data_IF_538527770471
#
_entry.id   IF_538527770471
#
_cell.length_a   1.000
_cell.length_b   1.000
_cell.length_c   1.000
_cell.angle_alpha   90.00
_cell.angle_beta   90.00
_cell.angle_gamma   90.00
#
_symmetry.space_group_name_H-M   'P 1'
#
loop_
_entity.id
_entity.type
_entity.pdbx_description
1 polymer ?
#
# COMPACT_ATOMS: atom_id res chain seq x y z
N UNK A 1 -8.41 9.62 -11.94
CA UNK A 1 -9.33 8.51 -11.03
C UNK A 1 -10.92 9.02 -10.09
N UNK A 2 -11.75 8.25 -9.59
CA UNK A 2 -12.92 8.37 -8.86
C UNK A 2 -12.59 8.28 -7.20
N UNK A 3 -13.24 8.52 -6.41
CA UNK A 3 -13.14 8.84 -5.19
C UNK A 3 -13.28 7.32 -4.46
N UNK A 4 -14.41 6.54 -4.89
CA UNK A 4 -14.63 5.30 -4.71
C UNK A 4 -13.61 4.28 -5.10
N UNK A 5 -13.09 4.62 -6.40
CA UNK A 5 -12.16 3.66 -6.54
C UNK A 5 -10.85 4.04 -5.75
N UNK A 6 -10.57 4.74 -5.11
CA UNK A 6 -9.63 5.13 -4.53
C UNK A 6 -9.59 4.98 -3.33
N UNK A 7 -10.57 4.93 -2.56
CA UNK A 7 -11.37 4.54 -1.16
C UNK A 7 -11.04 3.19 -1.01
N UNK A 8 -11.60 2.45 -2.09
CA UNK A 8 -11.81 0.63 -2.32
C UNK A 8 -9.97 0.39 -2.18
N UNK A 9 -9.03 1.37 -3.19
CA UNK A 9 -7.99 0.59 -3.19
C UNK A 9 -6.85 1.05 -1.77
N UNK A 10 -7.15 1.53 -1.37
CA UNK A 10 -6.89 2.52 0.10
C UNK A 10 -7.32 1.05 1.11
N UNK A 11 -8.32 0.81 0.90
CA UNK A 11 -9.07 -0.28 1.93
C UNK A 11 -8.25 -1.71 1.75
N UNK A 12 -8.13 -1.94 0.81
CA UNK A 12 -7.65 -3.14 -0.04
C UNK A 12 -6.35 -3.65 0.40
N UNK A 13 -5.51 -2.84 -0.35
CA UNK A 13 -4.00 -2.58 -0.27
C UNK A 13 -4.00 -2.36 1.57
N UNK A 14 -4.16 -1.62 2.41
CA UNK A 14 -3.72 -1.77 4.07
C UNK A 14 -4.54 -2.94 4.28
N UNK A 15 -5.51 -3.68 4.10
CA UNK A 15 -5.62 -5.50 4.36
C UNK A 15 -4.75 -5.80 3.73
N UNK A 16 -4.42 -5.97 2.58
CA UNK A 16 -2.86 -6.92 2.33
C UNK A 16 -1.74 -6.52 3.23
N UNK A 17 -1.50 -5.25 3.46
CA UNK A 17 -0.35 -4.78 4.39
C UNK A 17 -0.41 -5.26 5.55
N UNK A 18 -1.53 -5.59 6.18
CA UNK A 18 -2.01 -5.98 7.45
C UNK A 18 -1.45 -7.24 7.52
N UNK A 19 -2.22 -8.16 6.69
CA UNK A 19 -1.92 -9.60 6.48
C UNK A 19 -0.64 -9.86 6.22
N UNK A 20 0.23 -9.39 5.49
CA UNK A 20 1.37 -9.80 5.46
C UNK A 20 2.35 -9.24 6.62
N UNK A 21 1.87 -8.47 7.68
CA UNK A 21 2.99 -7.67 8.39
C UNK A 21 2.79 -9.12 9.65
N UNK A 22 1.50 -9.53 9.48
CA UNK A 22 0.79 -10.68 10.56
C UNK A 22 2.13 -12.11 10.31
N UNK A 23 2.41 -12.02 8.84
CA UNK A 23 3.85 -13.25 8.43
C UNK A 23 4.59 -12.87 9.25
N UNK A 24 5.00 -11.67 9.35
CA UNK A 24 7.11 -11.23 9.54
C UNK A 24 6.87 -12.11 11.02
N UNK A 25 6.30 -12.11 11.59
CA UNK A 25 6.37 -13.50 13.07
C UNK A 25 6.76 -14.64 12.71
N UNK A 26 8.33 -15.02 13.14
CA UNK A 26 8.49 -16.43 12.71
C UNK A 26 9.12 -16.59 11.52
N UNK A 27 9.40 -15.80 10.66
CA UNK A 27 9.73 -16.26 9.03
C UNK A 27 11.26 -15.62 9.45
N UNK A 28 12.08 -16.20 8.77
CA UNK A 28 13.47 -16.41 8.40
C UNK A 28 14.14 -15.08 7.81
N UNK A 29 14.70 -14.46 8.34
CA UNK A 29 15.30 -13.01 7.87
C UNK A 29 15.82 -12.79 6.64
N UNK A 30 15.56 -13.72 5.54
CA UNK A 30 15.96 -13.33 4.23
C UNK A 30 14.40 -13.54 3.81
N UNK A 31 13.43 -14.13 3.90
CA UNK A 31 12.33 -13.85 3.54
C UNK A 31 11.82 -13.17 4.04
N UNK A 32 12.04 -12.56 5.41
CA UNK A 32 10.73 -11.42 6.09
C UNK A 32 11.66 -10.11 5.59
N UNK A 33 13.36 -10.20 4.70
CA UNK A 33 13.78 -9.10 4.17
C UNK A 33 12.86 -8.70 2.64
N UNK A 34 12.54 -9.70 1.97
CA UNK A 34 11.99 -10.05 0.76
C UNK A 34 10.74 -9.31 0.78
N UNK A 35 9.67 -9.44 1.84
CA UNK A 35 8.45 -9.78 2.46
C UNK A 35 8.25 -7.98 2.90
N UNK A 36 9.19 -7.06 3.86
CA UNK A 36 9.40 -6.12 3.50
C UNK A 36 9.65 -5.50 2.62
N UNK A 37 10.52 -5.83 1.66
CA UNK A 37 10.64 -4.84 0.55
C UNK A 37 9.60 -4.68 -0.37
N UNK A 38 8.56 -5.91 -0.59
CA UNK A 38 7.07 -6.09 -1.50
C UNK A 38 6.49 -5.13 -0.44
N UNK A 39 6.56 -5.28 1.05
CA UNK A 39 5.40 -4.10 1.70
C UNK A 39 5.91 -2.88 1.33
N UNK A 40 6.53 -2.49 1.41
CA UNK A 40 7.59 -1.04 1.15
C UNK A 40 7.08 -0.40 -0.26
N UNK A 41 6.95 -1.30 -1.46
CA UNK A 41 6.96 -0.86 -2.88
C UNK A 41 5.37 -0.56 -2.77
N UNK A 42 4.47 -1.78 -1.97
CA UNK A 42 2.79 -1.19 -2.25
C UNK A 42 2.79 -0.40 -1.70
N UNK A 43 3.10 -0.11 -0.29
CA UNK A 43 2.80 1.51 0.21
C UNK A 43 3.17 2.45 -0.36
N UNK A 44 4.25 2.58 -0.94
CA UNK A 44 4.24 3.60 -1.78
C UNK A 44 4.07 4.19 -2.83
N UNK A 45 3.24 2.93 -3.96
CA UNK A 45 2.40 2.83 -5.02
C UNK A 45 1.03 3.63 -4.42
N UNK A 46 0.42 3.15 -3.44
CA UNK A 46 -0.50 3.26 -2.64
C UNK A 46 -0.68 5.17 -2.12
N UNK A 47 0.70 5.47 -1.57
CA UNK A 47 1.17 7.01 -1.17
C UNK A 47 1.00 7.45 -2.66
N UNK A 48 1.91 7.36 -3.68
CA UNK A 48 1.29 8.15 -5.25
C UNK A 48 -0.12 8.29 -5.76
N UNK A 49 -1.29 6.72 -5.15
CA UNK A 49 -1.86 7.19 -5.91
C UNK A 49 -2.88 7.85 -5.16
N UNK A 50 -2.51 8.29 -3.64
CA UNK A 50 -3.77 9.44 -3.36
C UNK A 50 -2.72 10.41 -3.32
N UNK A 51 -1.77 10.72 -3.45
CA UNK A 51 -1.21 12.55 -3.93
C UNK A 51 -1.59 12.62 -5.11
N UNK A 52 -1.68 11.89 -6.08
CA UNK A 52 -2.02 12.08 -7.45
C UNK A 52 -3.20 12.39 -7.28
N UNK A 53 -4.49 11.39 -6.57
CA UNK A 53 -5.57 12.24 -6.77
C UNK A 53 -5.69 13.53 -5.98
N UNK A 54 -5.46 13.93 -5.13
CA UNK A 54 -4.93 14.79 -3.92
C UNK A 54 -4.76 16.55 -5.18
N UNK A 55 -3.39 15.74 -6.10
CA UNK A 55 -3.69 16.86 -7.26
C UNK A 55 -4.73 17.25 -8.57
N UNK A 56 -5.27 15.79 -8.46
CA UNK A 56 -6.48 15.92 -9.93
C UNK A 56 -7.58 17.07 -8.98
N UNK A 57 -7.82 16.90 -7.43
CA UNK A 57 -8.80 18.02 -7.05
C UNK A 57 -8.23 19.28 -6.90
N UNK A 58 -7.02 19.38 -7.00
CA UNK A 58 -6.40 20.82 -7.12
C UNK A 58 -6.24 21.78 -8.12
N UNK A 59 -6.30 20.98 -9.62
CA UNK A 59 -5.88 21.67 -10.70
C UNK A 59 -7.22 22.35 -10.85
N UNK A 60 -6.40 23.43 -11.82
CA UNK A 60 -7.09 24.45 -11.99
C UNK A 60 -8.36 24.47 -13.23
#
# INVERSE_FOLDING_TARGET
MTLDTLIHDVNSKCASLKDAAALLRGMPTAEAKELLALMTRQALSLADSIEEYAEELTAP
#
